data_IF_254135466173
#
_entry.id   IF_254135466173
#
_cell.length_a   1.000
_cell.length_b   1.000
_cell.length_c   1.000
_cell.angle_alpha   90.00
_cell.angle_beta   90.00
_cell.angle_gamma   90.00
#
_symmetry.space_group_name_H-M   'P 1'
#
loop_
_entity.id
_entity.type
_entity.pdbx_description
1 polymer ?
#
# COMPACT_ATOMS: atom_id res chain seq x y z
N UNK A 1 -22.53 5.24 6.02
CA UNK A 1 -23.66 6.06 6.70
C UNK A 1 -23.26 7.60 6.40
N UNK A 2 -21.65 7.92 6.71
CA UNK A 2 -21.91 9.36 6.61
C UNK A 2 -22.26 9.88 5.04
N UNK A 3 -21.62 9.07 4.08
CA UNK A 3 -21.74 9.54 2.74
C UNK A 3 -23.59 9.63 2.25
N UNK A 4 -24.50 9.10 3.02
CA UNK A 4 -25.32 8.99 3.07
C UNK A 4 -26.42 10.04 4.10
N UNK A 5 -25.81 10.39 4.75
CA UNK A 5 -26.19 11.57 5.43
C UNK A 5 -25.37 13.25 5.37
N UNK A 6 -24.66 13.15 4.38
CA UNK A 6 -24.08 13.84 3.48
C UNK A 6 -25.40 14.26 2.15
N UNK A 7 -25.48 13.41 1.86
CA UNK A 7 -26.37 13.07 0.95
C UNK A 7 -27.75 13.41 1.19
N UNK A 8 -28.53 12.92 1.70
CA UNK A 8 -29.18 13.74 1.93
C UNK A 8 -29.39 14.86 2.97
N UNK A 9 -28.56 15.52 3.72
CA UNK A 9 -28.57 16.47 3.89
C UNK A 9 -28.35 18.01 3.07
N UNK A 10 -27.50 16.97 1.68
CA UNK A 10 -27.78 18.36 0.30
C UNK A 10 -29.06 17.98 -0.39
N UNK A 11 -29.90 17.09 -0.31
CA UNK A 11 -31.13 17.24 -0.61
C UNK A 11 -32.19 17.58 -0.08
N UNK A 12 -32.23 17.55 1.71
CA UNK A 12 -32.96 18.44 2.08
C UNK A 12 -32.86 19.85 1.97
N UNK A 13 -31.51 20.47 1.81
CA UNK A 13 -30.88 22.13 1.97
C UNK A 13 -31.56 22.46 0.29
N UNK A 14 -31.77 21.64 -0.89
CA UNK A 14 -32.21 21.92 -2.03
C UNK A 14 -33.53 21.95 -1.74
N UNK A 15 -34.21 21.27 -1.41
CA UNK A 15 -35.81 20.92 -0.82
C UNK A 15 -36.19 22.37 -0.39
N UNK A 16 -35.47 22.73 0.82
CA UNK A 16 -35.55 23.93 1.33
C UNK A 16 -35.39 25.28 0.78
N UNK A 17 -34.64 24.99 -0.20
CA UNK A 17 -34.38 26.35 -0.93
C UNK A 17 -35.31 26.63 -1.68
N UNK A 18 -36.15 25.79 -2.87
CA UNK A 18 -37.38 25.28 -3.21
C UNK A 18 -38.28 25.81 -2.76
N UNK A 19 -38.29 25.92 -1.33
CA UNK A 19 -39.94 26.34 -0.33
C UNK A 19 -39.77 27.85 0.06
N UNK A 20 -38.44 28.44 0.59
CA UNK A 20 -37.99 29.69 1.53
C UNK A 20 -37.28 30.20 0.83
N UNK A 21 -37.48 31.82 0.09
CA UNK A 21 -36.52 32.41 -0.61
C UNK A 21 -36.73 33.67 0.07
N UNK A 22 -35.11 33.94 1.05
CA UNK A 22 -34.69 34.70 1.68
C UNK A 22 -33.39 35.04 1.79
N UNK A 23 -32.29 35.87 2.80
CA UNK A 23 -31.45 35.97 2.59
C UNK A 23 -30.90 35.32 3.08
N UNK A 24 -30.82 34.19 3.52
CA UNK A 24 -30.33 32.28 4.02
C UNK A 24 -29.50 32.03 2.82
N UNK A 25 -29.86 32.42 1.76
CA UNK A 25 -29.20 31.63 0.62
C UNK A 25 -27.48 31.80 0.49
N UNK A 26 -26.91 32.81 0.99
CA UNK A 26 -25.60 32.67 0.94
C UNK A 26 -25.00 31.59 2.01
N UNK A 27 -25.30 31.25 2.78
CA UNK A 27 -24.80 30.66 4.05
C UNK A 27 -25.12 29.28 3.77
N UNK A 28 -26.36 29.07 3.01
CA UNK A 28 -26.50 27.90 2.63
C UNK A 28 -25.67 27.33 1.16
N UNK A 29 -25.10 28.22 0.04
CA UNK A 29 -24.56 28.26 -0.55
C UNK A 29 -22.56 27.41 -0.04
N UNK A 30 -22.81 28.07 0.94
CA UNK A 30 -21.34 28.05 1.83
C UNK A 30 -21.12 27.00 2.19
N UNK A 31 -22.13 26.50 3.05
CA UNK A 31 -22.16 24.63 3.26
C UNK A 31 -22.12 23.68 2.55
N UNK A 32 -23.29 23.98 1.25
CA UNK A 32 -23.18 23.26 -0.04
C UNK A 32 -21.83 22.64 -0.25
N UNK A 33 -21.11 24.00 -0.29
CA UNK A 33 -19.80 24.23 -1.31
C UNK A 33 -18.45 22.96 -0.08
N UNK A 34 -18.86 23.45 1.12
CA UNK A 34 -17.70 22.79 2.05
C UNK A 34 -18.32 21.50 2.05
N UNK A 35 -19.72 20.67 2.11
CA UNK A 35 -20.03 19.30 2.04
C UNK A 35 -19.34 18.53 0.53
N UNK A 36 -19.24 19.52 -0.65
CA UNK A 36 -19.01 18.91 -1.90
C UNK A 36 -17.71 18.98 -2.01
N UNK A 37 -17.13 19.63 -1.13
CA UNK A 37 -15.34 19.31 -0.64
C UNK A 37 -14.48 18.68 -0.23
N UNK A 38 -15.93 18.20 1.31
CA UNK A 38 -15.47 16.90 1.87
C UNK A 38 -15.49 15.69 1.16
N UNK A 39 -17.01 15.62 0.48
CA UNK A 39 -17.30 14.69 -0.37
C UNK A 39 -16.41 14.07 -1.26
N UNK A 40 -15.60 15.06 -1.98
CA UNK A 40 -14.40 14.70 -3.16
C UNK A 40 -13.21 14.71 -2.32
N UNK A 41 -12.93 14.94 -1.40
CA UNK A 41 -11.60 14.43 -0.35
C UNK A 41 -12.02 12.73 -0.56
N UNK A 42 -12.91 12.68 0.54
CA UNK A 42 -13.24 11.16 0.79
C UNK A 42 -13.07 10.39 -0.37
N UNK A 43 -13.59 10.65 -1.67
CA UNK A 43 -13.96 9.69 -3.04
C UNK A 43 -12.15 9.67 -3.64
N UNK A 44 -11.74 10.73 -3.32
CA UNK A 44 -10.34 10.47 -3.74
C UNK A 44 -9.49 9.64 -2.95
N UNK A 45 -9.52 9.57 -1.78
CA UNK A 45 -9.26 8.95 -0.65
C UNK A 45 -9.35 7.60 -1.20
N UNK A 46 -11.00 7.33 -1.45
CA UNK A 46 -11.55 5.78 -1.45
C UNK A 46 -10.80 5.03 -2.77
N UNK A 47 -10.52 6.29 -4.01
CA UNK A 47 -9.72 5.58 -5.39
C UNK A 47 -8.38 5.43 -4.93
N UNK A 48 -8.06 5.96 -4.29
CA UNK A 48 -6.34 5.85 -3.91
C UNK A 48 -5.87 4.20 -3.25
N UNK A 49 -6.73 3.57 -2.60
CA UNK A 49 -6.95 2.40 -1.60
C UNK A 49 -7.63 1.82 -2.80
N UNK A 50 -7.76 1.35 -4.01
CA UNK A 50 -7.99 0.34 -4.73
C UNK A 50 -6.83 -0.36 -5.33
N UNK A 51 -5.65 0.13 -5.37
CA UNK A 51 -4.85 -0.28 -6.01
C UNK A 51 -3.65 -0.83 -5.23
N UNK A 52 -3.86 -0.78 -3.67
CA UNK A 52 -2.76 -0.68 -2.77
C UNK A 52 -2.09 -1.98 -2.48
N UNK A 53 -3.67 -3.01 -2.48
CA UNK A 53 -3.37 -4.56 -2.55
C UNK A 53 -2.73 -5.28 -3.51
N UNK A 54 -3.00 -4.50 -4.79
CA UNK A 54 -2.07 -5.23 -6.40
C UNK A 54 -0.86 -4.82 -5.97
N UNK A 55 -0.37 -3.66 -5.13
CA UNK A 55 0.76 -3.10 -5.31
C UNK A 55 1.81 -4.03 -4.46
N UNK A 56 1.35 -4.49 -3.45
CA UNK A 56 1.50 -4.59 -2.43
C UNK A 56 1.87 -6.43 -2.89
N UNK A 57 1.30 -7.08 -3.48
CA UNK A 57 1.00 -8.55 -3.86
C UNK A 57 2.04 -8.18 -5.22
N UNK A 58 2.37 -7.28 -6.14
CA UNK A 58 2.87 -7.17 -7.08
C UNK A 58 4.48 -7.46 -6.77
N UNK A 59 4.72 -6.35 -5.55
CA UNK A 59 6.61 -6.73 -4.81
C UNK A 59 6.49 -7.80 -4.02
N UNK A 60 5.59 -8.68 -3.43
CA UNK A 60 5.72 -9.53 -2.51
C UNK A 60 6.10 -10.71 -3.98
N UNK A 61 5.48 -10.72 -5.26
CA UNK A 61 6.24 -11.45 -6.09
C UNK A 61 7.55 -11.48 -6.48
N UNK A 62 7.87 -9.90 -6.86
CA UNK A 62 8.80 -9.98 -6.89
C UNK A 62 10.03 -9.94 -5.78
N UNK A 63 9.99 -10.11 -4.86
CA UNK A 63 10.70 -10.50 -3.57
C UNK A 63 10.87 -12.02 -3.69
N UNK A 64 9.76 -12.59 -3.81
CA UNK A 64 9.89 -14.32 -4.35
C UNK A 64 10.71 -14.42 -5.70
N UNK A 65 10.79 -14.31 -6.99
CA UNK A 65 11.53 -13.94 -7.57
C UNK A 65 12.92 -13.69 -7.33
N UNK A 66 13.14 -12.94 -6.69
CA UNK A 66 14.23 -12.66 -6.18
C UNK A 66 15.25 -13.41 -5.47
N UNK A 67 14.28 -13.85 -4.61
CA UNK A 67 14.87 -14.90 -3.34
C UNK A 67 15.16 -16.29 -4.21
N UNK A 68 14.81 -16.41 -5.36
CA UNK A 68 14.93 -17.67 -6.34
C UNK A 68 16.23 -17.34 -6.52
N UNK A 69 16.29 -16.00 -7.47
CA UNK A 69 17.27 -15.76 -8.29
C UNK A 69 18.96 -15.83 -7.63
N UNK A 70 18.51 -15.12 -5.87
CA UNK A 70 19.48 -15.09 -4.95
C UNK A 70 20.05 -16.71 -4.92
N UNK A 71 18.90 -17.47 -4.47
CA UNK A 71 19.40 -19.17 -4.41
C UNK A 71 20.04 -18.87 -5.51
N UNK A 72 19.84 -19.07 -6.49
CA UNK A 72 20.28 -19.88 -7.79
C UNK A 72 22.04 -19.09 -8.13
N UNK A 73 21.86 -17.94 -7.91
CA UNK A 73 23.48 -17.26 -7.93
C UNK A 73 24.32 -18.11 -6.67
N UNK A 74 23.54 -18.04 -5.79
CA UNK A 74 24.85 -18.59 -4.54
C UNK A 74 24.69 -19.89 -5.26
N UNK A 75 23.80 -21.00 -5.29
CA UNK A 75 24.06 -21.86 -5.41
C UNK A 75 25.12 -22.68 -6.31
N UNK A 76 24.99 -21.47 -7.49
CA UNK A 76 26.38 -21.49 -8.67
C UNK A 76 27.64 -21.17 -7.82
N UNK A 77 27.52 -20.11 -7.45
CA UNK A 77 29.25 -19.77 -6.59
C UNK A 77 29.48 -20.76 -5.53
N UNK A 78 28.78 -21.67 -5.15
CA UNK A 78 28.97 -22.43 -3.97
C UNK A 78 29.54 -23.76 -5.03
N UNK A 79 29.17 -24.28 -5.92
CA UNK A 79 29.52 -24.80 -6.76
C UNK A 79 30.81 -24.87 -7.17
N UNK A 80 31.13 -23.81 -7.36
CA UNK A 80 32.83 -23.58 -8.14
C UNK A 80 33.89 -23.47 -6.57
N UNK A 81 33.29 -23.92 -5.34
CA UNK A 81 33.95 -23.60 -4.20
C UNK A 81 33.68 -24.90 -2.47
N UNK A 82 33.58 -26.08 -4.05
CA UNK A 82 32.87 -27.61 -3.91
C UNK A 82 33.35 -28.41 -1.75
N UNK A 83 34.44 -27.51 -1.21
CA UNK A 83 35.21 -28.39 0.26
C UNK A 83 34.47 -27.08 1.40
N UNK A 84 34.00 -26.06 1.19
CA UNK A 84 33.68 -25.11 2.12
C UNK A 84 32.08 -25.46 2.67
N UNK A 85 31.10 -26.09 1.69
CA UNK A 85 29.81 -26.21 2.14
C UNK A 85 28.87 -26.75 1.63
N UNK A 86 28.77 -28.10 3.43
CA UNK A 86 28.02 -29.45 3.20
C UNK A 86 27.04 -29.54 3.03
N UNK A 87 25.86 -28.38 2.96
CA UNK A 87 24.52 -28.65 3.05
C UNK A 87 23.68 -27.58 2.83
N UNK A 88 23.58 -27.48 1.12
CA UNK A 88 22.69 -26.11 0.62
C UNK A 88 21.23 -26.89 0.36
N UNK A 89 20.10 -25.89 1.01
CA UNK A 89 18.78 -26.31 1.04
C UNK A 89 18.10 -25.32 0.17
N UNK A 90 17.14 -25.69 -0.40
CA UNK A 90 16.96 -24.35 -1.76
C UNK A 90 15.79 -23.49 -0.61
N UNK A 91 15.92 -22.54 -0.74
CA UNK A 91 15.16 -21.44 0.51
C UNK A 91 16.58 -20.75 1.35
N UNK A 92 17.40 -20.82 1.15
CA UNK A 92 18.77 -21.01 2.25
C UNK A 92 19.79 -19.75 2.24
N UNK A 93 19.66 -19.04 0.89
CA UNK A 93 20.46 -18.39 -0.29
C UNK A 93 20.23 -17.00 0.83
N UNK A 94 18.98 -16.26 1.46
CA UNK A 94 19.23 -15.49 2.48
C UNK A 94 20.17 -15.26 3.22
N UNK A 95 20.40 -16.60 4.36
CA UNK A 95 20.89 -16.88 5.48
C UNK A 95 22.38 -16.74 5.35
N UNK A 96 23.05 -17.76 3.98
CA UNK A 96 23.96 -17.69 3.51
C UNK A 96 24.39 -16.34 3.27
N UNK A 97 24.44 -15.45 2.46
CA UNK A 97 24.66 -14.07 2.25
C UNK A 97 24.99 -13.62 3.85
N UNK A 98 24.12 -13.85 4.57
CA UNK A 98 24.01 -12.95 6.61
C UNK A 98 25.53 -13.93 6.64
N UNK A 99 25.44 -14.91 6.57
CA UNK A 99 26.56 -15.83 7.23
C UNK A 99 28.01 -15.82 6.22
N UNK A 100 27.82 -15.35 5.29
CA UNK A 100 29.47 -15.33 4.25
C UNK A 100 29.36 -13.66 4.13
N UNK A 101 30.47 -13.38 4.03
CA UNK A 101 30.54 -11.58 3.59
C UNK A 101 31.08 -12.10 2.36
N UNK A 102 31.58 -13.11 1.56
CA UNK A 102 32.05 -12.91 0.38
C UNK A 102 31.05 -12.95 -0.70
N UNK A 103 29.87 -13.67 -0.29
CA UNK A 103 28.69 -13.89 -1.16
C UNK A 103 28.33 -11.98 -1.02
N UNK A 104 28.19 -11.53 -0.07
CA UNK A 104 27.59 -10.38 -0.43
C UNK A 104 28.48 -9.24 -1.24
N UNK A 105 29.92 -9.59 -0.98
CA UNK A 105 30.54 -8.42 -2.21
C UNK A 105 30.46 -9.19 -3.89
N UNK A 106 29.64 -10.03 -4.06
CA UNK A 106 29.06 -10.32 -5.58
C UNK A 106 28.36 -9.22 -5.93
N UNK A 107 28.56 -8.61 -6.99
CA UNK A 107 28.15 -7.03 -7.48
C UNK A 107 26.69 -7.61 -8.14
N UNK A 108 26.63 -8.77 -8.47
CA UNK A 108 24.73 -9.48 -8.59
C UNK A 108 23.42 -9.53 -7.39
N UNK A 109 24.56 -10.40 -6.13
CA UNK A 109 23.82 -10.55 -5.15
C UNK A 109 23.57 -9.37 -4.52
N UNK A 110 24.53 -8.57 -4.53
CA UNK A 110 23.93 -7.04 -3.90
C UNK A 110 23.43 -5.98 -4.75
N UNK A 111 22.93 -5.97 -6.04
CA UNK A 111 22.07 -5.24 -6.60
C UNK A 111 20.68 -6.41 -6.30
N UNK A 112 20.73 -7.52 -6.32
CA UNK A 112 19.45 -8.05 -6.14
C UNK A 112 18.57 -8.17 -4.42
N UNK A 113 20.02 -8.12 -3.47
CA UNK A 113 19.64 -7.44 -2.38
C UNK A 113 19.36 -6.24 -1.89
N UNK A 114 19.65 -5.22 -2.79
CA UNK A 114 19.27 -3.90 -2.68
C UNK A 114 18.00 -3.99 -2.93
N UNK A 115 17.28 -4.25 -4.00
CA UNK A 115 16.46 -4.12 -4.60
C UNK A 115 15.26 -4.82 -4.01
N UNK A 116 15.30 -6.40 -3.07
CA UNK A 116 14.80 -6.79 -2.22
C UNK A 116 14.49 -5.76 -1.12
N UNK A 117 15.40 -5.21 -0.11
CA UNK A 117 15.09 -4.23 0.40
C UNK A 117 14.39 -3.04 -0.02
N UNK A 118 14.61 -3.00 -1.10
CA UNK A 118 13.69 -1.36 -1.70
C UNK A 118 12.23 -2.06 -1.56
N UNK A 119 11.68 -3.51 -2.28
CA UNK A 119 10.74 -3.21 -2.31
C UNK A 119 10.31 -3.82 -0.84
N UNK A 120 10.85 -4.50 -0.03
CA UNK A 120 10.59 -4.71 1.53
C UNK A 120 9.89 -3.09 1.75
N UNK A 121 10.41 -2.15 2.05
CA UNK A 121 10.71 -0.57 2.11
C UNK A 121 8.91 -0.07 1.53
N UNK A 122 8.95 -0.75 0.42
CA UNK A 122 7.85 0.16 -0.45
C UNK A 122 6.68 -0.73 0.13
N UNK A 123 6.54 -2.31 0.32
CA UNK A 123 5.49 -2.73 0.90
C UNK A 123 5.27 -2.54 2.52
N UNK A 124 6.32 -2.08 3.28
CA UNK A 124 6.31 -1.10 4.71
C UNK A 124 4.85 -0.21 4.86
N UNK A 125 5.45 0.74 3.70
CA UNK A 125 4.82 2.13 3.54
C UNK A 125 3.34 1.78 2.97
N UNK A 126 3.02 0.79 2.00
CA UNK A 126 1.31 0.59 1.44
C UNK A 126 1.28 -0.02 2.93
N UNK A 127 1.73 -1.56 3.75
CA UNK A 127 0.70 -1.20 4.88
C UNK A 127 0.26 -0.35 5.54
N UNK A 128 1.08 0.48 5.71
CA UNK A 128 0.99 2.01 6.73
C UNK A 128 -0.32 2.85 5.97
N UNK A 129 0.07 2.71 5.13
CA UNK A 129 -1.44 3.55 3.70
C UNK A 129 -2.74 2.69 4.31
N UNK A 130 -2.37 1.35 3.93
CA UNK A 130 -3.58 0.67 4.42
C UNK A 130 -4.36 0.65 5.35
N UNK A 131 -3.14 0.56 6.55
CA UNK A 131 -4.45 0.73 8.03
C UNK A 131 -4.63 2.07 8.20
N UNK A 132 -3.69 3.16 7.54
CA UNK A 132 -4.59 4.68 7.44
C UNK A 132 -6.07 4.73 6.48
N UNK A 133 -5.51 4.05 5.71
CA UNK A 133 -7.49 3.88 5.05
C UNK A 133 -8.23 3.05 5.74
N UNK A 134 -8.17 2.29 6.34
CA UNK A 134 -9.02 1.39 7.37
C UNK A 134 -9.68 1.97 8.41
N UNK A 135 -8.61 3.04 9.10
CA UNK A 135 -9.37 4.16 10.30
C UNK A 135 -10.31 4.56 9.47
N UNK A 136 -10.18 5.34 8.50
CA UNK A 136 -10.96 6.99 7.44
C UNK A 136 -11.86 5.70 6.96
N UNK A 137 -11.99 4.51 6.71
CA UNK A 137 -13.40 3.41 6.46
C UNK A 137 -13.99 3.28 7.34
N UNK A 138 -13.31 2.87 8.86
CA UNK A 138 -14.59 3.09 10.01
C UNK A 138 -15.43 4.31 9.61
N UNK A 139 -14.58 5.58 10.04
CA UNK A 139 -15.11 6.83 10.36
C UNK A 139 -16.36 7.03 9.42
N UNK A 140 -16.11 6.30 8.01
CA UNK A 140 -17.33 6.47 6.62
C UNK A 140 -18.49 5.67 6.77
N UNK A 141 -17.94 3.83 7.09
CA UNK A 141 -19.13 3.00 7.12
C UNK A 141 -19.46 2.53 8.75
N UNK A 142 -18.96 3.17 9.98
CA UNK A 142 -18.89 2.76 11.10
C UNK A 142 -18.57 1.02 11.33
N UNK A 143 -17.37 0.67 11.05
CA UNK A 143 -17.03 -0.92 11.08
C UNK A 143 -17.16 -1.86 10.26
N UNK A 144 -17.42 -1.51 9.09
CA UNK A 144 -17.57 -2.13 7.89
C UNK A 144 -16.11 -2.70 7.51
N UNK A 145 -16.18 -4.63 7.83
CA UNK A 145 -14.72 -5.17 7.58
C UNK A 145 -14.86 -5.26 5.55
#
# INVERSE_FOLDING_TARGET
MVILILIIAIIALIIYKGCFSGDFDVVLIQINFAVVVVLCLLLSNLYENQGINQKIKMYETQNWQLERKIDVTVKSYMNHEKDTYKEFKAGDGMALITTYPELRSNELVKEQMDTYQSNYRKIAKLKEKEIDYNVTKWWIYFGGE
#
